data_IF_563499527697
#
_entry.id   IF_563499527697
#
_cell.length_a   1.000
_cell.length_b   1.000
_cell.length_c   1.000
_cell.angle_alpha   90.00
_cell.angle_beta   90.00
_cell.angle_gamma   90.00
#
_symmetry.space_group_name_H-M   'P 1'
#
loop_
_entity.id
_entity.type
_entity.pdbx_description
1 polymer ?
#
# COMPACT_ATOMS: atom_id res chain seq x y z
N UNK A 1 34.65 17.34 57.91
CA UNK A 1 34.81 16.27 57.04
C UNK A 1 33.15 17.04 56.45
N UNK A 2 33.67 17.17 54.62
CA UNK A 2 32.73 17.93 54.25
C UNK A 2 32.28 16.88 52.94
N UNK A 3 30.92 17.00 52.90
CA UNK A 3 29.86 15.83 52.46
C UNK A 3 29.88 16.67 51.01
N UNK A 4 30.36 16.17 49.64
CA UNK A 4 29.87 16.33 48.79
C UNK A 4 28.63 16.51 48.17
N UNK A 5 28.15 16.80 48.24
CA UNK A 5 26.97 16.84 47.34
C UNK A 5 26.94 16.83 45.81
N UNK A 6 27.31 15.61 45.16
CA UNK A 6 27.32 15.01 43.81
C UNK A 6 25.62 15.52 43.19
N UNK A 7 25.60 16.72 42.49
CA UNK A 7 24.03 16.65 41.96
C UNK A 7 23.96 15.88 41.05
N UNK A 8 23.21 14.42 41.15
CA UNK A 8 22.36 13.63 40.54
C UNK A 8 21.35 14.80 39.33
N UNK A 9 22.05 14.61 38.14
CA UNK A 9 21.41 14.75 37.31
C UNK A 9 20.28 14.38 36.74
N UNK A 10 19.07 14.07 37.11
CA UNK A 10 17.93 13.20 37.09
C UNK A 10 17.74 13.70 35.58
N UNK A 11 18.18 12.34 34.66
CA UNK A 11 17.85 12.85 33.05
C UNK A 11 16.76 12.89 32.87
N UNK A 12 15.47 13.65 32.70
CA UNK A 12 13.90 12.92 32.63
C UNK A 12 14.06 12.21 31.47
N UNK A 13 13.48 11.43 31.46
CA UNK A 13 13.11 10.34 30.62
C UNK A 13 12.13 10.97 30.04
N UNK A 14 12.38 11.24 28.32
CA UNK A 14 10.88 11.86 27.03
C UNK A 14 10.58 10.73 26.58
N UNK A 15 9.40 10.93 26.97
CA UNK A 15 8.42 10.25 25.61
C UNK A 15 7.23 10.56 24.74
N UNK A 16 7.45 10.40 23.34
CA UNK A 16 6.89 11.03 22.52
C UNK A 16 5.91 9.91 22.14
N UNK A 17 4.47 10.52 21.03
CA UNK A 17 3.38 9.53 20.46
C UNK A 17 3.63 11.03 18.77
N UNK A 18 2.98 9.73 18.09
CA UNK A 18 2.81 10.72 16.69
C UNK A 18 1.60 10.14 16.30
N UNK A 19 1.12 10.59 15.34
CA UNK A 19 -0.27 10.10 14.56
C UNK A 19 -0.01 9.21 13.33
N UNK A 20 0.59 8.10 12.50
CA UNK A 20 1.06 7.82 11.64
C UNK A 20 0.16 8.37 10.45
N UNK A 21 -1.27 8.51 11.07
CA UNK A 21 -2.06 8.37 9.31
C UNK A 21 -2.17 9.08 9.33
N UNK A 22 -2.17 10.87 9.61
CA UNK A 22 -1.76 12.20 9.68
C UNK A 22 -0.97 12.10 9.05
N UNK A 23 0.38 11.70 9.43
CA UNK A 23 2.02 11.86 8.36
C UNK A 23 1.60 11.14 7.46
N UNK A 24 1.38 9.83 7.39
CA UNK A 24 0.85 9.13 5.67
C UNK A 24 0.44 9.96 4.54
N UNK A 25 -1.16 10.07 5.00
CA UNK A 25 -1.76 11.28 4.41
C UNK A 25 -1.12 12.58 3.63
N UNK A 26 -0.52 13.03 4.72
CA UNK A 26 0.16 14.32 4.04
C UNK A 26 1.66 14.12 3.51
N UNK A 27 1.93 12.86 2.96
CA UNK A 27 3.02 12.50 2.05
C UNK A 27 3.07 12.54 0.65
N UNK A 28 3.37 12.99 -0.41
CA UNK A 28 3.25 13.02 -1.79
C UNK A 28 3.39 11.46 -2.16
N UNK A 29 3.93 11.29 -2.12
CA UNK A 29 4.49 9.82 -2.48
C UNK A 29 3.43 8.61 -1.79
N UNK A 30 2.07 9.21 -0.75
CA UNK A 30 1.17 8.38 -0.70
C UNK A 30 0.10 8.46 -1.52
N UNK A 31 -0.18 9.57 -1.88
CA UNK A 31 -1.28 10.61 -3.37
C UNK A 31 -0.33 9.45 -4.42
N UNK A 32 1.01 9.73 -5.09
CA UNK A 32 1.15 9.59 -5.85
C UNK A 32 0.53 7.69 -6.20
N UNK A 33 1.18 6.92 -4.87
CA UNK A 33 0.87 5.89 -4.97
C UNK A 33 -0.42 5.48 -4.79
N UNK A 34 -1.46 6.05 -4.58
CA UNK A 34 -2.97 6.05 -4.34
C UNK A 34 -3.43 6.07 -6.24
N UNK A 35 -2.93 7.18 -6.82
CA UNK A 35 -2.87 7.92 -8.23
C UNK A 35 -2.81 6.40 -9.21
N UNK A 36 -1.34 5.58 -8.48
CA UNK A 36 -0.72 4.86 -9.98
C UNK A 36 -1.27 3.40 -9.52
N UNK A 37 -1.71 3.08 -8.42
CA UNK A 37 -2.87 1.97 -8.32
C UNK A 37 -4.41 1.47 -8.63
N UNK A 38 -4.70 3.34 -8.99
CA UNK A 38 -6.10 3.20 -9.64
C UNK A 38 -5.74 3.23 -10.72
N UNK A 39 -4.80 3.67 -11.98
CA UNK A 39 -4.18 3.82 -12.49
C UNK A 39 -4.19 2.26 -12.96
N UNK A 40 -3.53 1.49 -12.51
CA UNK A 40 -2.90 0.34 -12.78
C UNK A 40 -4.13 -0.72 -12.46
N UNK A 41 -5.44 -0.44 -12.07
CA UNK A 41 -6.68 -1.35 -11.61
C UNK A 41 -7.38 -0.68 -13.39
N UNK A 42 -7.73 0.27 -13.49
CA UNK A 42 -8.30 0.82 -14.81
C UNK A 42 -7.45 0.06 -16.26
N UNK A 43 -6.18 -0.27 -15.97
CA UNK A 43 -5.75 -0.68 -17.61
C UNK A 43 -6.25 -2.00 -17.35
N UNK A 44 -5.72 -2.80 -15.86
CA UNK A 44 -6.43 -4.45 -16.36
C UNK A 44 -8.06 -4.40 -16.48
N UNK A 45 -8.70 -3.62 -15.37
CA UNK A 45 -10.26 -4.09 -16.08
C UNK A 45 -10.79 -3.73 -17.52
N UNK A 46 -9.93 -2.66 -18.17
CA UNK A 46 -9.89 -2.81 -19.85
C UNK A 46 -9.44 -3.63 -20.59
N UNK A 47 -7.93 -4.46 -20.26
CA UNK A 47 -7.41 -5.33 -20.80
C UNK A 47 -8.58 -6.71 -20.64
N UNK A 48 -8.95 -7.29 -19.28
CA UNK A 48 -9.81 -8.22 -19.24
C UNK A 48 -11.14 -7.56 -19.74
N UNK A 49 -11.51 -6.31 -19.80
CA UNK A 49 -13.32 -6.38 -20.92
C UNK A 49 -12.17 -6.38 -22.19
N UNK A 50 -11.65 -6.15 -22.77
CA UNK A 50 -11.31 -6.30 -24.38
C UNK A 50 -11.00 -8.46 -24.24
N UNK A 51 -10.40 -8.60 -23.61
CA UNK A 51 -10.20 -10.07 -23.43
C UNK A 51 -12.11 -11.08 -23.57
N UNK A 52 -12.65 -10.46 -22.87
CA UNK A 52 -14.42 -10.99 -22.57
C UNK A 52 -14.87 -10.61 -23.59
N UNK A 53 -14.99 -9.34 -24.35
CA UNK A 53 -15.58 -8.90 -25.60
C UNK A 53 -14.78 -9.94 -26.98
N UNK A 54 -13.37 -10.08 -26.60
CA UNK A 54 -13.02 -11.26 -27.92
C UNK A 54 -13.84 -12.59 -28.01
N UNK A 55 -13.62 -13.15 -26.16
CA UNK A 55 -14.37 -14.06 -26.04
C UNK A 55 -15.60 -14.50 -26.58
N UNK A 56 -16.94 -13.32 -26.52
CA UNK A 56 -18.16 -13.30 -26.54
C UNK A 56 -18.23 -13.36 -28.42
N UNK A 57 -17.27 -12.34 -28.94
CA UNK A 57 -17.27 -12.72 -30.55
C UNK A 57 -16.61 -13.97 -30.72
N UNK A 58 -16.03 -14.34 -30.62
CA UNK A 58 -15.49 -16.08 -31.20
C UNK A 58 -16.66 -16.78 -30.45
N UNK A 59 -17.31 -16.44 -29.44
CA UNK A 59 -18.28 -17.68 -29.53
C UNK A 59 -19.71 -17.73 -29.87
N UNK A 60 -20.13 -16.45 -30.22
CA UNK A 60 -21.11 -16.17 -31.16
C UNK A 60 -20.93 -16.37 -32.51
N UNK A 61 -19.44 -15.88 -33.71
CA UNK A 61 -19.20 -16.60 -34.57
C UNK A 61 -18.99 -18.42 -34.99
N UNK A 62 -19.02 -18.46 -33.26
CA UNK A 62 -18.93 -20.27 -33.51
C UNK A 62 -20.32 -20.78 -33.52
N UNK A 63 -21.60 -20.34 -32.71
CA UNK A 63 -22.80 -20.63 -32.76
C UNK A 63 -23.30 -20.16 -34.20
N UNK A 64 -23.23 -19.40 -35.27
CA UNK A 64 -23.14 -19.11 -36.09
C UNK A 64 -22.87 -20.17 -37.64
N UNK A 65 -21.97 -20.52 -37.52
CA UNK A 65 -21.14 -21.58 -38.42
C UNK A 65 -20.93 -22.94 -38.27
N UNK A 66 -21.26 -23.19 -36.78
CA UNK A 66 -20.83 -24.60 -35.99
C UNK A 66 -22.20 -25.72 -36.96
N UNK A 67 -23.53 -25.10 -37.86
CA UNK A 67 -24.18 -26.59 -38.84
C UNK A 67 -23.22 -26.62 -39.71
N UNK A 68 -21.77 -25.46 -40.31
CA UNK A 68 -21.83 -26.05 -41.55
C UNK A 68 -20.00 -26.29 -41.29
N UNK A 69 -19.21 -26.62 -40.45
CA UNK A 69 -18.13 -26.21 -40.24
C UNK A 69 -18.24 -28.23 -40.17
N UNK A 70 -16.57 -28.17 -40.02
CA UNK A 70 -15.83 -30.06 -40.35
C UNK A 70 -15.38 -30.25 -38.68
N UNK A 71 -15.96 -31.40 -38.21
CA UNK A 71 -15.78 -31.63 -37.32
C UNK A 71 -14.39 -31.94 -36.66
N UNK A 72 -13.47 -31.80 -36.95
CA UNK A 72 -11.99 -31.16 -36.68
C UNK A 72 -12.31 -29.66 -36.88
N UNK A 73 -12.74 -28.76 -37.27
CA UNK A 73 -12.96 -27.24 -36.98
C UNK A 73 -13.63 -26.90 -35.96
N UNK A 74 -14.86 -27.52 -35.98
CA UNK A 74 -15.24 -27.45 -34.57
C UNK A 74 -14.67 -27.94 -33.29
N UNK A 75 -13.91 -29.17 -33.35
CA UNK A 75 -13.20 -29.25 -31.86
C UNK A 75 -12.34 -28.22 -31.59
N UNK A 76 -11.33 -28.10 -33.00
CA UNK A 76 -10.47 -26.65 -32.64
C UNK A 76 -11.02 -25.27 -32.00
N UNK A 77 -12.25 -24.94 -32.39
CA UNK A 77 -12.55 -23.67 -32.38
C UNK A 77 -13.46 -23.97 -31.00
N UNK A 78 -13.56 -24.65 -30.51
CA UNK A 78 -14.35 -25.09 -28.67
C UNK A 78 -13.27 -25.36 -28.21
N UNK A 79 -11.95 -25.23 -28.52
CA UNK A 79 -11.05 -25.65 -28.06
C UNK A 79 -9.93 -24.52 -28.07
N UNK A 80 -10.52 -23.23 -28.95
CA UNK A 80 -10.05 -22.32 -28.87
C UNK A 80 -10.38 -21.26 -27.78
N UNK A 81 -11.97 -21.27 -27.46
CA UNK A 81 -12.70 -20.86 -27.03
C UNK A 81 -12.20 -21.10 -25.58
N UNK A 82 -12.46 -22.45 -24.70
CA UNK A 82 -11.92 -22.77 -23.62
C UNK A 82 -10.83 -22.09 -23.13
N UNK A 83 -9.63 -22.42 -23.77
CA UNK A 83 -8.23 -22.08 -23.37
C UNK A 83 -8.33 -20.50 -23.10
N UNK A 84 -9.28 -19.71 -24.20
CA UNK A 84 -9.79 -18.10 -24.15
C UNK A 84 -10.08 -17.86 -22.11
N UNK A 85 -11.03 -18.80 -22.06
CA UNK A 85 -11.89 -18.50 -20.67
C UNK A 85 -10.53 -18.85 -19.53
N UNK A 86 -9.72 -19.97 -19.94
CA UNK A 86 -8.70 -20.24 -19.20
C UNK A 86 -7.55 -19.12 -18.73
N UNK A 87 -7.79 -18.73 -19.49
CA UNK A 87 -6.83 -17.59 -19.67
C UNK A 87 -7.35 -16.34 -19.33
N UNK A 88 -8.52 -15.83 -19.53
CA UNK A 88 -9.34 -14.78 -18.57
C UNK A 88 -8.96 -14.53 -17.33
N UNK A 89 -9.66 -15.95 -16.81
CA UNK A 89 -9.39 -16.19 -15.45
C UNK A 89 -7.84 -16.31 -15.05
N UNK A 90 -7.13 -16.68 -15.23
CA UNK A 90 -5.72 -16.56 -14.53
C UNK A 90 -5.39 -15.05 -15.00
N UNK A 91 -5.08 -14.28 -16.06
CA UNK A 91 -5.31 -12.89 -16.16
C UNK A 91 -5.85 -12.25 -15.26
N UNK A 92 -7.33 -12.65 -14.89
CA UNK A 92 -7.74 -11.72 -13.38
C UNK A 92 -7.22 -11.95 -12.26
N UNK A 93 -6.76 -13.45 -11.64
CA UNK A 93 -6.03 -13.69 -10.45
C UNK A 93 -4.13 -12.97 -10.88
N UNK A 94 -3.68 -13.04 -11.44
CA UNK A 94 -1.83 -11.98 -11.71
C UNK A 94 -2.65 -10.93 -11.90
N UNK A 95 -3.32 -10.42 -11.72
CA UNK A 95 -3.76 -9.09 -11.95
C UNK A 95 -4.26 -8.45 -10.57
N UNK A 96 -5.24 -9.54 -10.09
CA UNK A 96 -5.53 -9.04 -8.59
C UNK A 96 -3.88 -9.21 -7.94
N UNK A 97 -3.35 -10.16 -8.18
CA UNK A 97 -1.53 -10.66 -7.25
C UNK A 97 -0.85 -9.35 -7.33
N UNK A 98 -0.97 -8.95 -8.86
CA UNK A 98 -0.12 -7.80 -8.78
C UNK A 98 -0.38 -6.57 -8.29
N UNK A 99 -2.01 -6.17 -8.25
CA UNK A 99 -1.93 -5.10 -7.31
C UNK A 99 -2.11 -5.16 -6.07
N UNK A 100 -1.96 -5.94 -5.16
CA UNK A 100 -1.50 -5.90 -4.21
C UNK A 100 -0.22 -6.02 -3.75
N UNK A 101 0.72 -6.80 -4.61
CA UNK A 101 1.82 -6.57 -4.43
C UNK A 101 2.41 -5.27 -4.44
N UNK A 102 2.51 -4.79 -5.67
CA UNK A 102 2.45 -3.35 -5.89
C UNK A 102 1.88 -2.33 -4.51
N UNK A 103 0.78 -2.61 -4.49
CA UNK A 103 0.28 -1.69 -3.24
C UNK A 103 1.03 -1.83 -1.92
N UNK A 104 1.72 -3.19 -1.62
CA UNK A 104 2.17 -3.29 -0.65
C UNK A 104 3.75 -2.96 -0.82
N UNK A 105 4.57 -2.97 -1.56
CA UNK A 105 5.78 -2.50 -2.41
C UNK A 105 5.73 -0.82 -2.00
N UNK A 106 4.84 -0.04 -2.29
CA UNK A 106 4.15 1.07 -2.10
C UNK A 106 4.41 1.65 -1.02
N UNK A 107 3.69 1.18 -0.26
CA UNK A 107 3.25 1.02 1.28
C UNK A 107 4.84 0.75 2.28
N UNK A 108 5.06 -0.25 1.97
CA UNK A 108 6.18 -0.50 2.47
C UNK A 108 7.19 0.92 2.73
N UNK A 109 7.65 1.08 1.54
CA UNK A 109 8.69 2.15 0.83
C UNK A 109 8.30 3.80 1.90
N UNK A 110 7.03 4.01 1.57
CA UNK A 110 6.57 4.86 2.50
C UNK A 110 6.75 5.22 4.16
N UNK A 111 6.68 3.74 4.58
CA UNK A 111 6.68 3.40 5.89
C UNK A 111 7.84 3.44 6.41
N UNK A 112 8.99 3.11 5.09
CA UNK A 112 10.30 3.29 5.92
C UNK A 112 10.81 4.72 5.97
N UNK A 113 10.25 5.16 4.83
CA UNK A 113 11.23 6.61 4.79
C UNK A 113 9.95 7.33 5.83
N UNK A 114 8.97 7.26 6.30
CA UNK A 114 8.61 7.67 7.52
C UNK A 114 8.93 7.71 8.90
N UNK A 115 9.81 5.63 9.10
CA UNK A 115 10.37 5.26 10.29
C UNK A 115 11.42 5.68 10.53
N UNK A 116 12.22 6.36 9.06
CA UNK A 116 13.62 6.79 9.25
C UNK A 116 13.89 8.64 9.63
N UNK A 117 12.62 9.22 9.70
CA UNK A 117 12.35 10.25 10.07
C UNK A 117 11.79 10.21 11.44
N UNK A 118 10.80 9.15 12.03
CA UNK A 118 10.80 9.28 13.46
C UNK A 118 12.04 8.54 14.13
N UNK A 119 12.89 7.87 13.62
CA UNK A 119 14.31 7.69 14.25
C UNK A 119 15.37 8.92 14.38
N UNK A 120 15.18 9.84 13.19
CA UNK A 120 16.09 10.88 13.36
C UNK A 120 15.56 11.96 14.80
N UNK A 121 14.07 12.20 14.60
CA UNK A 121 13.60 12.56 15.48
C UNK A 121 13.87 12.23 17.03
N UNK A 122 13.57 10.76 17.30
CA UNK A 122 14.02 10.21 18.52
C UNK A 122 15.31 10.51 18.75
N UNK A 123 16.13 10.32 17.94
CA UNK A 123 17.85 10.47 18.54
C UNK A 123 18.03 12.02 18.61
N UNK A 124 17.57 13.10 17.79
CA UNK A 124 17.54 14.40 18.18
C UNK A 124 17.36 15.05 20.03
N UNK A 125 16.00 14.39 19.81
CA UNK A 125 14.87 14.98 20.79
C UNK A 125 15.29 13.98 22.61
N UNK A 126 16.01 13.19 22.17
CA UNK A 126 16.90 12.16 23.52
C UNK A 126 15.29 11.83 23.87
N UNK A 127 14.14 10.99 23.24
CA UNK A 127 13.14 10.12 23.47
C UNK A 127 13.65 8.47 23.73
N UNK A 128 13.13 8.49 24.86
CA UNK A 128 13.12 6.71 25.62
C UNK A 128 12.54 6.02 24.34
N UNK A 129 11.61 6.14 24.10
CA UNK A 129 10.43 6.18 22.72
C UNK A 129 9.32 7.24 22.25
N UNK A 130 8.72 6.83 21.24
CA UNK A 130 8.01 7.61 20.34
C UNK A 130 6.94 6.23 20.07
N UNK A 131 6.11 6.75 20.53
CA UNK A 131 4.43 5.70 19.97
C UNK A 131 3.78 5.81 19.30
N UNK A 132 3.57 5.11 18.24
CA UNK A 132 2.13 5.55 17.50
C UNK A 132 1.28 5.29 17.66
N UNK A 133 0.16 6.42 17.44
CA UNK A 133 -1.78 6.23 18.86
C UNK A 133 -2.61 6.17 17.67
N UNK A 134 -2.03 5.92 16.15
CA UNK A 134 -2.97 5.66 14.75
C UNK A 134 -4.20 5.15 15.52
N UNK A 135 -3.54 3.53 15.87
CA UNK A 135 -4.23 2.06 16.03
C UNK A 135 -5.38 2.36 17.21
N UNK A 136 -5.22 3.65 18.08
CA UNK A 136 -6.44 3.73 18.87
C UNK A 136 -6.01 3.71 20.30
N UNK A 137 -5.21 4.70 21.22
CA UNK A 137 -4.50 4.53 22.50
C UNK A 137 -5.51 5.41 23.17
N UNK A 138 -5.71 4.17 24.17
CA UNK A 138 -6.98 4.74 24.98
C UNK A 138 -7.17 6.18 25.85
N UNK A 139 -5.52 6.54 26.37
CA UNK A 139 -4.94 7.67 27.10
C UNK A 139 -3.43 7.84 27.08
N UNK A 140 -2.96 9.02 26.51
CA UNK A 140 -1.42 9.51 27.00
C UNK A 140 -1.35 10.95 27.10
N UNK A 141 -0.40 10.89 28.42
CA UNK A 141 -0.43 12.24 29.68
C UNK A 141 0.11 13.35 28.64
N UNK A 142 -0.71 14.57 28.23
CA UNK A 142 -0.27 15.53 27.77
C UNK A 142 0.85 15.89 28.88
N UNK A 143 1.19 15.67 29.57
CA UNK A 143 2.43 16.11 31.01
C UNK A 143 3.52 15.76 30.77
N UNK A 144 3.18 14.17 30.20
CA UNK A 144 4.38 13.31 30.35
C UNK A 144 5.12 13.37 28.70
N UNK A 145 4.05 12.45 28.17
CA UNK A 145 4.10 12.91 26.42
C UNK A 145 4.04 13.96 25.44
N UNK A 146 5.27 14.33 24.64
CA UNK A 146 5.16 15.11 23.83
C UNK A 146 4.59 14.56 22.15
N UNK A 147 3.75 15.22 21.68
CA UNK A 147 3.13 15.15 20.20
C UNK A 147 4.47 15.60 19.12
N UNK A 148 5.14 14.63 18.88
CA UNK A 148 5.96 14.67 17.98
C UNK A 148 5.82 15.04 16.54
N UNK A 149 4.16 14.33 16.04
CA UNK A 149 4.01 14.04 14.44
C UNK A 149 4.19 15.46 13.65
N UNK A 150 4.42 16.80 14.51
CA UNK A 150 4.94 17.99 13.83
C UNK A 150 6.27 17.77 13.08
N UNK A 151 7.00 17.29 14.09
CA UNK A 151 8.60 17.26 14.17
C UNK A 151 8.81 16.39 12.92
N UNK A 152 8.02 15.53 12.82
CA UNK A 152 7.92 14.15 12.06
C UNK A 152 8.09 14.36 10.65
N UNK A 153 7.02 15.28 10.86
CA UNK A 153 6.61 15.99 9.51
C UNK A 153 7.46 16.99 8.59
N UNK A 154 7.62 17.69 9.77
CA UNK A 154 9.08 19.13 8.85
C UNK A 154 10.62 18.19 8.57
N UNK A 155 10.70 17.00 9.29
CA UNK A 155 11.78 15.89 8.99
C UNK A 155 11.20 15.10 7.47
N UNK A 156 10.50 15.56 7.61
CA UNK A 156 9.94 14.69 5.86
C UNK A 156 9.58 15.81 4.91
N UNK A 157 9.72 16.70 5.38
CA UNK A 157 9.71 18.39 4.35
C UNK A 157 7.97 18.39 3.94
N UNK A 158 7.45 18.08 5.11
CA UNK A 158 5.65 18.19 4.90
C UNK A 158 5.74 19.51 5.61
N UNK A 159 4.36 19.86 5.50
CA UNK A 159 4.14 20.99 5.76
C UNK A 159 3.08 21.01 6.79
#
# INVERSE_FOLDING_TARGET
MALLLVPMSIFAQKFGHFNSADIIQAMPEYTTAQNEIQQLQTQYENDLKRMQDELQRKYADFQKEQASLLDNVKQRRITEIQDMEARIQQRYQDDQKSLQETSQQKMQAISEKMLAAIKTVGDEGGYVYIMDVSAGVHYISTKLSTDVTTKIKAKLGLK
#
